data_IF_108084453929
#
_entry.id   IF_108084453929
#
_cell.length_a   1.000
_cell.length_b   1.000
_cell.length_c   1.000
_cell.angle_alpha   90.00
_cell.angle_beta   90.00
_cell.angle_gamma   90.00
#
_symmetry.space_group_name_H-M   'P 1'
#
loop_
_entity.id
_entity.type
_entity.pdbx_description
1 polymer ?
#
# COMPACT_ATOMS: atom_id res chain seq x y z
N UNK A 1 9.98 3.22 -9.37
CA UNK A 1 8.92 2.76 -8.60
C UNK A 1 8.03 2.72 -9.77
N UNK A 2 6.55 2.14 -9.98
CA UNK A 2 5.88 2.17 -10.96
C UNK A 2 4.42 2.12 -10.27
N UNK A 3 3.50 2.72 -10.77
CA UNK A 3 2.16 2.79 -10.44
C UNK A 3 1.11 2.18 -11.06
N UNK A 4 -0.18 1.83 -11.69
CA UNK A 4 -1.03 1.79 -12.64
C UNK A 4 -2.12 1.57 -12.58
N UNK A 5 -3.17 2.91 -12.97
CA UNK A 5 -4.42 2.98 -12.71
C UNK A 5 -5.04 3.05 -13.82
N UNK A 6 -6.46 2.50 -13.74
CA UNK A 6 -7.13 2.50 -14.82
C UNK A 6 -8.58 2.25 -14.52
N UNK A 7 -9.70 3.13 -15.28
CA UNK A 7 -10.90 3.30 -15.25
C UNK A 7 -11.51 1.82 -16.34
N UNK A 8 -10.88 1.23 -17.08
CA UNK A 8 -11.43 0.72 -18.12
C UNK A 8 -10.49 -1.03 -17.62
N UNK A 9 -9.65 -1.57 -17.03
CA UNK A 9 -9.08 -2.64 -16.50
C UNK A 9 -10.03 -3.08 -15.06
N UNK A 10 -9.94 -3.88 -15.11
CA UNK A 10 -10.29 -5.20 -13.95
C UNK A 10 -9.69 -4.83 -12.25
N UNK A 11 -10.37 -5.14 -11.44
CA UNK A 11 -9.74 -4.81 -10.11
C UNK A 11 -8.50 -5.38 -9.59
N UNK A 12 -7.12 -4.84 -9.61
CA UNK A 12 -6.14 -5.86 -8.68
C UNK A 12 -5.97 -5.05 -7.71
N UNK A 13 -5.70 -3.72 -7.54
CA UNK A 13 -5.42 -2.76 -5.88
C UNK A 13 -4.69 -3.82 -4.86
N UNK A 14 -3.54 -4.02 -5.62
CA UNK A 14 -2.02 -4.96 -4.77
C UNK A 14 -1.20 -3.49 -5.09
N UNK A 15 -0.12 -3.41 -3.69
CA UNK A 15 1.03 -3.21 -3.42
C UNK A 15 1.92 -4.37 -3.35
N UNK A 16 3.24 -3.76 -4.24
CA UNK A 16 4.31 -5.02 -4.36
C UNK A 16 5.38 -4.12 -4.11
N UNK A 17 6.58 -4.14 -2.81
CA UNK A 17 7.61 -3.55 -2.57
C UNK A 17 9.29 -4.98 -2.72
N UNK A 18 9.35 -4.24 -3.57
CA UNK A 18 10.70 -5.03 -3.43
C UNK A 18 12.20 -4.54 -2.68
N UNK A 19 12.75 -5.00 -2.23
CA UNK A 19 13.99 -4.62 -1.77
C UNK A 19 15.43 -5.98 -1.98
N UNK A 20 16.58 -5.51 -1.40
CA UNK A 20 17.94 -6.37 -1.64
C UNK A 20 17.65 -7.97 -0.44
N UNK A 21 16.68 -7.74 0.23
CA UNK A 21 16.55 -9.06 0.74
C UNK A 21 15.21 -10.38 0.51
N UNK A 22 14.49 -9.60 -0.19
CA UNK A 22 13.06 -10.19 -0.45
C UNK A 22 11.99 -9.08 -0.99
N UNK A 23 10.76 -9.37 -0.90
CA UNK A 23 9.49 -8.36 -1.09
C UNK A 23 8.28 -8.77 -0.10
N UNK A 24 7.70 -7.47 -0.51
CA UNK A 24 6.20 -7.66 0.53
C UNK A 24 5.43 -7.45 -0.64
N UNK A 25 4.09 -7.84 -0.08
CA UNK A 25 2.91 -7.69 -0.86
C UNK A 25 1.80 -7.71 -0.35
N UNK A 26 0.57 -6.63 -0.39
CA UNK A 26 -0.16 -6.04 -0.14
C UNK A 26 -1.34 -6.47 -1.20
N UNK A 27 -2.43 -7.08 -0.91
CA UNK A 27 -3.05 -8.22 -2.01
C UNK A 27 -4.51 -6.56 -1.94
N UNK A 28 -4.97 -6.17 -1.16
CA UNK A 28 -6.06 -5.16 -1.01
C UNK A 28 -5.71 -4.10 -0.73
N UNK A 29 -4.64 -3.31 -1.01
CA UNK A 29 -3.87 -2.29 -1.01
C UNK A 29 -4.90 -1.04 -0.89
N UNK A 30 -6.05 -0.78 -1.97
CA UNK A 30 -6.43 0.22 -2.19
C UNK A 30 -7.93 -0.05 -1.36
N UNK A 31 -8.71 -0.63 -1.28
CA UNK A 31 -9.72 -1.25 -0.59
C UNK A 31 -9.79 -2.42 0.10
N UNK A 32 -9.67 -2.42 0.87
CA UNK A 32 -9.66 -3.60 2.07
C UNK A 32 -11.30 -4.68 1.49
N UNK A 33 -10.44 -6.30 2.00
CA UNK A 33 -11.96 -6.56 1.64
C UNK A 33 -12.65 -7.16 2.57
N UNK A 34 -14.06 -7.20 3.13
CA UNK A 34 -14.72 -7.45 4.44
C UNK A 34 -13.89 -9.04 4.73
N UNK A 35 -14.15 -8.98 6.14
CA UNK A 35 -13.62 -9.93 6.59
C UNK A 35 -12.71 -10.31 8.33
N UNK A 36 -12.78 -8.63 8.68
CA UNK A 36 -12.24 -8.20 10.34
C UNK A 36 -10.78 -8.19 10.09
N UNK A 37 -9.93 -8.51 8.84
CA UNK A 37 -8.47 -8.70 8.78
C UNK A 37 -8.14 -8.04 7.57
N UNK A 38 -6.79 -7.53 8.02
CA UNK A 38 -6.33 -7.02 7.04
C UNK A 38 -4.69 -7.92 7.05
N UNK A 39 -4.16 -8.06 5.56
CA UNK A 39 -3.22 -8.87 5.67
C UNK A 39 -1.67 -8.04 4.43
N UNK A 40 -0.71 -8.57 4.65
CA UNK A 40 0.50 -8.50 3.71
C UNK A 40 1.48 -10.15 3.76
N UNK A 41 2.01 -10.17 2.83
CA UNK A 41 3.16 -11.16 2.86
C UNK A 41 4.63 -10.56 2.81
N UNK A 42 5.82 -11.08 3.57
CA UNK A 42 6.84 -11.43 3.29
C UNK A 42 7.25 -12.20 2.56
N UNK A 43 8.09 -12.53 1.45
CA UNK A 43 8.80 -13.26 1.25
C UNK A 43 10.11 -12.95 1.08
N UNK A 44 11.19 -13.87 1.90
CA UNK A 44 12.76 -13.97 1.07
C UNK A 44 13.68 -14.81 0.35
N UNK A 45 12.87 -15.34 -0.63
CA UNK A 45 13.46 -16.43 -1.21
C UNK A 45 14.54 -16.46 -1.38
N UNK A 46 14.99 -18.04 -1.02
CA UNK A 46 16.60 -18.51 -1.07
C UNK A 46 16.57 -19.47 -2.30
N UNK A 47 17.81 -19.27 -3.12
CA UNK A 47 17.95 -20.43 -3.64
C UNK A 47 18.80 -21.31 -3.42
N UNK A 48 18.49 -22.26 -3.16
CA UNK A 48 19.75 -23.65 -3.12
C UNK A 48 20.11 -24.40 -4.34
N UNK A 49 21.61 -24.50 -3.89
CA UNK A 49 22.11 -25.24 -4.98
C UNK A 49 22.75 -26.63 -4.00
N UNK A 50 21.92 -27.74 -4.61
CA UNK A 50 23.12 -28.84 -3.95
C UNK A 50 23.81 -29.59 -5.11
N UNK A 51 24.67 -30.04 -5.68
CA UNK A 51 24.95 -30.50 -7.01
C UNK A 51 24.22 -30.01 -8.48
N UNK A 52 23.29 -30.97 -8.33
CA UNK A 52 22.50 -30.76 -9.75
C UNK A 52 21.29 -30.50 -9.45
N UNK A 53 21.10 -30.30 -7.72
CA UNK A 53 19.69 -30.29 -7.66
C UNK A 53 19.76 -29.13 -7.05
N UNK A 54 18.25 -28.44 -7.53
CA UNK A 54 18.39 -26.88 -7.67
C UNK A 54 16.78 -26.56 -7.37
N UNK A 55 16.58 -25.64 -5.79
CA UNK A 55 15.14 -25.53 -5.65
C UNK A 55 15.29 -23.81 -5.15
N UNK A 56 13.61 -23.22 -5.35
CA UNK A 56 13.96 -22.06 -4.02
C UNK A 56 13.04 -22.27 -3.29
N UNK A 57 13.47 -22.10 -1.88
CA UNK A 57 12.77 -21.45 -0.53
C UNK A 57 12.32 -20.35 -1.03
N UNK A 58 10.68 -20.61 -0.52
CA UNK A 58 9.83 -18.89 -0.70
C UNK A 58 10.01 -18.36 0.28
N UNK A 59 10.20 -18.69 1.72
CA UNK A 59 10.38 -18.20 3.10
C UNK A 59 9.57 -17.18 2.91
N UNK A 60 7.97 -17.31 3.18
CA UNK A 60 6.89 -16.62 3.29
C UNK A 60 7.00 -16.44 4.69
N UNK A 61 6.35 -14.96 4.89
CA UNK A 61 5.35 -14.79 6.07
C UNK A 61 4.21 -14.22 6.07
N UNK A 62 3.13 -14.01 6.65
CA UNK A 62 2.22 -13.00 6.73
C UNK A 62 1.50 -12.79 7.84
N UNK A 63 1.46 -11.33 8.10
CA UNK A 63 1.39 -10.51 8.90
C UNK A 63 -0.35 -9.78 9.04
N UNK A 64 -0.85 -9.79 10.08
CA UNK A 64 -2.12 -9.66 9.72
C UNK A 64 -2.75 -9.13 11.07
N UNK A 65 -3.34 -8.15 10.90
CA UNK A 65 -4.10 -6.82 12.02
C UNK A 65 -5.74 -7.06 12.12
N UNK A 66 -6.27 -7.46 13.09
CA UNK A 66 -7.77 -6.96 13.06
C UNK A 66 -8.07 -5.66 13.02
N UNK A 67 -9.15 -5.74 11.84
CA UNK A 67 -9.83 -4.53 11.03
C UNK A 67 -10.41 -5.05 10.47
N UNK A 68 -11.65 -4.17 10.84
CA UNK A 68 -13.08 -4.26 10.07
C UNK A 68 -13.06 -3.32 8.77
N UNK A 69 -13.85 -3.43 7.86
CA UNK A 69 -14.14 -2.35 6.88
C UNK A 69 -15.57 -1.46 6.90
N UNK A 70 -15.37 -0.62 6.27
CA UNK A 70 -16.78 0.00 6.09
C UNK A 70 -17.31 0.62 7.00
N UNK A 71 -16.25 1.47 7.37
CA UNK A 71 -17.06 2.75 8.53
C UNK A 71 -17.07 1.74 10.17
N UNK A 72 -16.48 0.73 10.07
CA UNK A 72 -16.32 0.02 11.42
C UNK A 72 -15.14 0.86 12.44
N UNK A 73 -15.23 1.18 13.72
CA UNK A 73 -14.49 2.03 14.52
C UNK A 73 -13.01 1.46 14.33
N UNK A 74 -12.85 0.43 13.94
CA UNK A 74 -11.06 0.05 13.67
C UNK A 74 -10.69 0.14 12.05
N UNK A 75 -11.98 0.73 11.18
CA UNK A 75 -11.56 0.61 9.64
C UNK A 75 -10.56 1.84 9.37
N UNK A 76 -9.69 1.84 8.43
CA UNK A 76 -8.82 3.20 7.80
C UNK A 76 -9.53 4.31 7.64
N UNK A 77 -10.30 4.24 7.26
CA UNK A 77 -11.95 5.98 7.15
C UNK A 77 -11.65 6.41 8.36
N UNK A 78 -12.36 5.60 8.97
CA UNK A 78 -12.83 5.56 10.07
C UNK A 78 -11.17 6.52 11.11
N UNK A 79 -10.49 6.06 11.85
CA UNK A 79 -9.48 6.08 12.04
C UNK A 79 -8.98 7.72 11.38
N UNK A 80 -9.19 7.73 10.31
CA UNK A 80 -8.66 8.87 9.33
C UNK A 80 -9.66 10.26 9.79
N UNK A 81 -10.56 10.16 9.72
CA UNK A 81 -11.47 11.06 10.34
C UNK A 81 -11.60 11.17 12.28
N UNK A 82 -11.32 10.14 13.05
CA UNK A 82 -10.51 10.87 13.91
C UNK A 82 -9.32 11.44 13.96
N UNK A 83 -7.87 10.85 13.71
CA UNK A 83 -6.79 11.60 13.18
C UNK A 83 -7.11 13.64 13.32
N UNK A 84 -7.83 13.50 11.61
CA UNK A 84 -8.26 14.61 11.39
C UNK A 84 -9.40 16.07 12.91
N UNK A 85 -10.60 15.08 12.94
CA UNK A 85 -11.18 16.18 14.16
C UNK A 85 -9.96 16.04 15.55
N UNK A 86 -9.14 15.19 15.53
CA UNK A 86 -8.01 15.41 16.38
C UNK A 86 -7.25 16.62 16.56
N UNK A 87 -6.18 16.84 15.32
CA UNK A 87 -5.68 17.40 15.07
C UNK A 87 -6.41 18.97 14.58
N UNK A 88 -7.77 18.77 14.22
CA UNK A 88 -8.46 20.51 13.84
C UNK A 88 -8.74 20.84 15.67
N UNK A 89 -9.35 20.19 16.12
CA UNK A 89 -9.55 20.49 17.51
C UNK A 89 -8.38 20.78 18.77
N UNK A 90 -7.33 20.32 18.08
CA UNK A 90 -5.97 20.59 19.45
C UNK A 90 -5.46 21.77 18.62
N UNK A 91 -5.98 22.64 17.85
CA UNK A 91 -5.31 23.67 17.86
C UNK A 91 -3.55 23.62 16.90
N UNK A 92 -2.88 22.50 16.92
CA UNK A 92 -1.81 22.25 16.74
C UNK A 92 -1.62 21.00 15.41
N UNK A 93 -1.77 21.71 14.25
CA UNK A 93 -1.75 20.67 13.11
C UNK A 93 -0.35 20.17 12.80
N UNK A 94 -0.45 19.09 12.16
CA UNK A 94 0.67 17.98 11.95
C UNK A 94 1.18 18.60 10.87
N UNK A 95 2.68 19.06 10.45
CA UNK A 95 2.89 19.76 9.77
C UNK A 95 3.67 18.78 8.57
N UNK A 96 3.21 17.18 9.07
CA UNK A 96 3.80 16.38 7.94
C UNK A 96 2.63 16.07 6.66
N UNK A 97 1.37 15.74 6.87
CA UNK A 97 -0.04 16.11 6.47
C UNK A 97 0.09 16.96 5.20
N UNK A 98 0.25 18.50 4.99
CA UNK A 98 0.79 19.81 4.48
C UNK A 98 2.02 19.02 3.44
N UNK A 99 3.61 18.68 4.02
CA UNK A 99 3.98 18.45 3.19
C UNK A 99 4.03 17.05 2.20
N UNK A 100 3.28 16.29 2.67
CA UNK A 100 3.31 15.40 1.90
C UNK A 100 1.94 14.77 0.97
N UNK A 101 0.89 15.99 1.41
CA UNK A 101 -0.24 16.49 0.62
C UNK A 101 0.14 17.20 -1.29
N UNK A 102 1.58 18.36 -0.72
CA UNK A 102 2.13 18.90 -1.84
C UNK A 102 2.84 17.79 -2.99
N UNK A 103 3.42 16.91 -2.05
CA UNK A 103 4.73 16.50 -2.83
C UNK A 103 3.33 15.32 -3.47
N UNK A 104 2.19 14.52 -2.92
CA UNK A 104 1.47 13.86 -4.04
C UNK A 104 1.04 14.52 -5.03
N UNK A 105 0.46 15.98 -4.88
CA UNK A 105 -0.16 16.76 -5.78
C UNK A 105 0.78 16.84 -6.84
N UNK A 106 2.06 17.30 -6.93
CA UNK A 106 3.20 17.40 -7.77
C UNK A 106 3.13 16.35 -8.83
N UNK A 107 3.65 15.35 -7.84
CA UNK A 107 3.19 13.70 -8.69
C UNK A 107 2.15 13.77 -9.59
N UNK A 108 0.79 14.01 -9.24
CA UNK A 108 -0.36 13.61 -10.47
C UNK A 108 -0.24 14.77 -11.14
N UNK A 109 0.22 16.07 -11.07
CA UNK A 109 0.18 16.88 -11.67
C UNK A 109 1.06 16.83 -13.17
N UNK A 110 2.52 16.43 -12.73
CA UNK A 110 3.39 15.91 -13.72
C UNK A 110 3.26 15.26 -14.11
N UNK A 111 2.43 13.52 -13.80
CA UNK A 111 1.71 12.81 -14.72
C UNK A 111 0.86 13.07 -15.54
N UNK A 112 -0.26 14.02 -15.22
CA UNK A 112 -1.18 15.11 -16.18
C UNK A 112 -0.52 15.34 -16.90
N UNK A 113 0.21 16.09 -17.02
CA UNK A 113 0.76 17.13 -17.87
C UNK A 113 1.73 15.81 -18.92
N UNK A 114 2.15 15.12 -18.46
CA UNK A 114 3.27 14.17 -19.13
C UNK A 114 1.86 13.33 -20.21
N UNK A 115 0.93 12.67 -19.41
CA UNK A 115 0.24 12.02 -20.36
C UNK A 115 -0.74 13.19 -21.55
N UNK A 116 -0.64 14.53 -20.90
CA UNK A 116 -1.82 15.82 -22.36
C UNK A 116 -0.35 15.87 -23.35
N UNK A 117 0.96 15.20 -23.27
CA UNK A 117 1.85 15.76 -23.85
C UNK A 117 2.33 14.04 -24.83
N UNK A 118 1.75 13.39 -24.48
CA UNK A 118 2.07 12.02 -25.65
C UNK A 118 2.62 11.07 -24.56
N UNK A 119 3.02 11.03 -23.55
CA UNK A 119 3.44 10.43 -22.19
C UNK A 119 5.42 10.32 -22.23
#
# INVERSE_FOLDING_TARGET
ATFYNSFLTENQQWLHVSGSKGHLKVDDFVLPHPGGKLSFKIANPNFVQQNCEFYMERNEREYSVEEEANNHPTAQETKLFHKFAELALSGTPDPFWPDISIKTQKVLDACLISARNNG
#
